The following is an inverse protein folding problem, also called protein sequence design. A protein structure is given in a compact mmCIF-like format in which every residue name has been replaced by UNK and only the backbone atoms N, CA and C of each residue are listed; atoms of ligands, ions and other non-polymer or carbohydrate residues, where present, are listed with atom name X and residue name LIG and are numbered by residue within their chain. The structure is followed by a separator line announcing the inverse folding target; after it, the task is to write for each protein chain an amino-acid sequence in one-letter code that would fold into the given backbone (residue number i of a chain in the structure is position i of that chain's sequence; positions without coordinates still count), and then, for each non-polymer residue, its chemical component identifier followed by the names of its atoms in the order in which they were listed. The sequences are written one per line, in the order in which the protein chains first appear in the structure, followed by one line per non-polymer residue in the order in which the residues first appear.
data_IF_621506041653
#
_entry.id   IF_621506041653
#
_cell.length_a   1.000
_cell.length_b   1.000
_cell.length_c   1.000
_cell.angle_alpha   90.00
_cell.angle_beta   90.00
_cell.angle_gamma   90.00
#
_symmetry.space_group_name_H-M   'P 1'
#
loop_
_entity.id
_entity.type
_entity.pdbx_description
1 polymer ?
#
# COMPACT_ATOMS: atom_id res chain seq x y z
N UNK A 1 -94.31 -114.10 -95.61
CA UNK A 1 -94.02 -112.62 -95.61
C UNK A 1 -93.53 -111.79 -93.98
N UNK A 2 -93.18 -112.00 -93.86
CA UNK A 2 -91.69 -110.64 -94.00
C UNK A 2 -91.34 -109.58 -93.26
N UNK A 3 -90.43 -109.73 -91.92
CA UNK A 3 -89.91 -108.72 -91.29
C UNK A 3 -90.59 -107.86 -89.79
N UNK A 4 -90.68 -108.05 -88.76
CA UNK A 4 -90.74 -107.29 -87.57
C UNK A 4 -89.29 -107.71 -86.83
N UNK A 5 -89.05 -106.15 -86.83
CA UNK A 5 -88.29 -106.02 -85.59
C UNK A 5 -88.03 -104.10 -85.52
N UNK A 6 -88.56 -103.69 -84.25
CA UNK A 6 -87.90 -102.67 -83.50
C UNK A 6 -88.84 -102.48 -81.78
N UNK A 7 -88.23 -102.18 -80.90
CA UNK A 7 -89.27 -101.58 -79.70
C UNK A 7 -87.82 -101.00 -79.15
N UNK A 8 -88.81 -99.17 -78.74
CA UNK A 8 -88.65 -98.06 -77.47
C UNK A 8 -87.48 -98.85 -76.59
N UNK A 9 -86.46 -97.63 -77.19
CA UNK A 9 -85.18 -97.98 -76.26
C UNK A 9 -85.41 -96.41 -75.22
N UNK A 10 -86.56 -96.06 -74.86
CA UNK A 10 -87.06 -94.49 -74.41
C UNK A 10 -87.44 -94.73 -72.60
N UNK A 11 -87.11 -95.85 -72.29
CA UNK A 11 -87.75 -95.80 -70.46
C UNK A 11 -85.99 -96.15 -70.19
N UNK A 12 -85.14 -96.43 -70.64
CA UNK A 12 -83.58 -96.34 -69.70
C UNK A 12 -83.40 -95.42 -69.01
N UNK A 13 -83.73 -93.99 -69.95
CA UNK A 13 -82.72 -92.57 -69.47
C UNK A 13 -83.01 -92.25 -68.30
N UNK A 14 -84.55 -92.29 -67.52
CA UNK A 14 -85.02 -92.04 -66.59
C UNK A 14 -84.03 -92.63 -65.12
N UNK A 15 -84.40 -93.80 -64.89
CA UNK A 15 -83.81 -95.20 -64.22
C UNK A 15 -81.92 -94.33 -63.90
N UNK A 16 -81.30 -94.03 -64.98
CA UNK A 16 -79.90 -92.76 -64.59
C UNK A 16 -79.65 -91.93 -63.55
N UNK A 17 -80.83 -91.22 -63.83
CA UNK A 17 -80.78 -89.76 -63.31
C UNK A 17 -81.19 -89.71 -61.89
N UNK A 18 -81.50 -90.55 -61.22
CA UNK A 18 -82.62 -91.04 -60.27
C UNK A 18 -80.57 -91.28 -59.19
N UNK A 19 -79.64 -92.15 -59.61
CA UNK A 19 -78.93 -92.51 -58.94
C UNK A 19 -77.75 -92.09 -58.74
N UNK A 20 -77.37 -90.92 -59.83
CA UNK A 20 -76.28 -90.18 -59.94
C UNK A 20 -76.69 -88.89 -58.47
N UNK A 21 -77.79 -88.56 -58.31
CA UNK A 21 -77.93 -87.91 -56.80
C UNK A 21 -77.75 -88.01 -55.67
N UNK A 22 -78.23 -89.82 -55.82
CA UNK A 22 -77.77 -90.51 -54.31
C UNK A 22 -76.61 -90.73 -54.08
N UNK A 23 -75.63 -90.93 -54.90
CA UNK A 23 -74.50 -91.00 -54.85
C UNK A 23 -73.33 -89.82 -54.48
N UNK A 24 -74.11 -88.55 -54.85
CA UNK A 24 -73.60 -87.07 -54.65
C UNK A 24 -74.00 -86.88 -52.76
N UNK A 25 -74.93 -87.40 -53.01
CA UNK A 25 -75.54 -87.12 -51.01
C UNK A 25 -74.59 -87.68 -50.54
N UNK A 26 -74.20 -89.16 -50.68
CA UNK A 26 -73.45 -89.81 -49.92
C UNK A 26 -71.77 -89.40 -49.89
N UNK A 27 -71.10 -89.21 -51.03
CA UNK A 27 -69.96 -89.09 -50.86
C UNK A 27 -70.07 -87.12 -49.77
N UNK A 28 -70.89 -86.53 -49.83
CA UNK A 28 -71.08 -85.28 -49.09
C UNK A 28 -70.76 -85.30 -47.38
N UNK A 29 -71.84 -86.56 -47.73
CA UNK A 29 -71.96 -87.20 -46.18
C UNK A 29 -70.44 -88.03 -45.53
N UNK A 30 -69.96 -88.48 -46.57
CA UNK A 30 -68.66 -89.30 -46.10
C UNK A 30 -67.21 -88.35 -45.68
N UNK A 31 -67.41 -87.00 -46.48
CA UNK A 31 -66.28 -86.15 -46.39
C UNK A 31 -66.30 -85.00 -45.21
N UNK A 32 -67.49 -85.03 -44.51
CA UNK A 32 -67.53 -84.58 -43.22
C UNK A 32 -67.25 -85.06 -42.19
N UNK A 33 -67.65 -86.15 -42.42
CA UNK A 33 -67.14 -87.45 -41.04
C UNK A 33 -65.75 -87.55 -40.94
N UNK A 34 -65.27 -87.69 -42.75
CA UNK A 34 -63.99 -87.84 -42.19
C UNK A 34 -62.69 -87.14 -41.59
N UNK A 35 -63.60 -85.83 -42.10
CA UNK A 35 -62.42 -84.13 -41.90
C UNK A 35 -62.15 -83.81 -40.64
N UNK A 36 -62.49 -84.50 -39.63
CA UNK A 36 -62.53 -84.60 -37.94
C UNK A 36 -60.91 -84.66 -37.07
N UNK A 37 -60.71 -85.81 -37.92
CA UNK A 37 -59.36 -86.38 -37.46
C UNK A 37 -58.03 -86.39 -37.95
N UNK A 38 -57.66 -85.09 -38.12
CA UNK A 38 -56.44 -84.68 -38.65
C UNK A 38 -55.79 -83.03 -38.15
N UNK A 39 -56.07 -82.95 -37.51
CA UNK A 39 -55.94 -81.65 -36.59
C UNK A 39 -54.84 -82.12 -34.99
N UNK A 40 -54.08 -82.92 -34.52
CA UNK A 40 -53.18 -83.26 -33.77
C UNK A 40 -52.08 -84.10 -34.40
N UNK A 41 -50.90 -83.51 -33.91
CA UNK A 41 -49.80 -82.80 -33.34
C UNK A 41 -48.13 -83.16 -33.92
N UNK A 42 -47.73 -82.31 -34.40
CA UNK A 42 -46.02 -82.46 -34.69
C UNK A 42 -45.28 -81.77 -34.21
N UNK A 43 -45.25 -81.89 -32.77
CA UNK A 43 -44.25 -81.33 -31.54
C UNK A 43 -42.72 -81.93 -31.95
N UNK A 44 -41.64 -81.45 -32.47
CA UNK A 44 -40.71 -81.82 -33.34
C UNK A 44 -39.88 -82.41 -31.57
N UNK A 45 -39.85 -83.57 -31.26
CA UNK A 45 -38.76 -84.02 -30.46
C UNK A 45 -37.57 -83.51 -30.69
N UNK A 46 -37.67 -82.68 -29.96
CA UNK A 46 -35.99 -82.02 -29.28
C UNK A 46 -35.62 -82.36 -28.48
N UNK A 47 -34.04 -82.72 -28.27
CA UNK A 47 -33.26 -83.26 -26.58
C UNK A 47 -34.23 -82.92 -25.77
N UNK A 48 -34.99 -83.32 -24.45
CA UNK A 48 -35.14 -83.63 -23.27
C UNK A 48 -34.27 -83.77 -22.06
N UNK A 49 -34.27 -82.31 -21.84
CA UNK A 49 -32.83 -82.08 -20.20
C UNK A 49 -33.87 -82.35 -19.05
N UNK A 50 -33.03 -83.07 -18.26
CA UNK A 50 -34.26 -82.57 -16.76
C UNK A 50 -34.27 -81.21 -16.26
N UNK A 51 -34.52 -80.52 -16.13
CA UNK A 51 -34.83 -79.44 -15.55
C UNK A 51 -34.83 -79.32 -13.96
N UNK A 52 -33.58 -78.81 -13.11
CA UNK A 52 -33.22 -78.75 -11.94
C UNK A 52 -33.93 -77.03 -11.66
N UNK A 53 -34.55 -77.01 -10.24
CA UNK A 53 -35.02 -75.80 -9.78
C UNK A 53 -34.45 -75.73 -8.45
N UNK A 54 -33.61 -74.57 -8.87
CA UNK A 54 -32.60 -73.43 -7.59
C UNK A 54 -32.81 -71.97 -7.93
N UNK A 55 -32.77 -71.50 -6.47
CA UNK A 55 -32.63 -70.28 -6.45
C UNK A 55 -32.23 -69.22 -7.65
N UNK A 56 -32.49 -68.12 -8.42
CA UNK A 56 -32.28 -67.83 -9.59
C UNK A 56 -32.28 -66.49 -9.08
N UNK A 57 -30.86 -66.06 -9.14
CA UNK A 57 -30.24 -65.00 -8.82
C UNK A 57 -30.00 -63.97 -9.92
N UNK A 58 -30.78 -62.79 -10.57
CA UNK A 58 -30.50 -62.20 -11.40
C UNK A 58 -29.76 -60.90 -10.89
N UNK A 59 -28.77 -60.66 -11.10
CA UNK A 59 -27.79 -59.80 -10.77
C UNK A 59 -27.82 -58.41 -11.56
N UNK A 60 -28.32 -57.60 -11.68
CA UNK A 60 -27.86 -56.42 -12.84
C UNK A 60 -26.24 -55.46 -11.87
N UNK A 61 -25.20 -55.31 -13.33
CA UNK A 61 -24.32 -54.61 -12.84
C UNK A 61 -24.34 -53.35 -13.19
N UNK A 62 -24.04 -52.26 -12.79
CA UNK A 62 -24.53 -50.78 -13.43
C UNK A 62 -22.81 -50.27 -12.59
N UNK A 63 -21.94 -50.00 -13.99
CA UNK A 63 -20.69 -49.63 -13.66
C UNK A 63 -21.23 -48.09 -13.23
N UNK A 64 -20.47 -47.73 -11.94
CA UNK A 64 -20.32 -46.46 -11.85
C UNK A 64 -19.01 -45.69 -11.23
N UNK A 65 -18.52 -44.50 -11.38
CA UNK A 65 -16.88 -44.05 -11.28
C UNK A 65 -17.42 -43.39 -9.74
N UNK A 66 -16.42 -44.08 -8.52
CA UNK A 66 -16.65 -43.46 -7.50
C UNK A 66 -15.77 -42.10 -7.66
N UNK A 67 -16.15 -40.76 -6.97
CA UNK A 67 -15.60 -39.72 -7.16
C UNK A 67 -15.68 -39.08 -5.20
N UNK A 68 -14.56 -37.92 -5.32
CA UNK A 68 -14.36 -37.89 -3.70
C UNK A 68 -15.62 -37.11 -3.74
N UNK A 69 -16.47 -36.84 -2.28
CA UNK A 69 -17.39 -35.70 -2.17
C UNK A 69 -16.68 -34.36 -1.89
N UNK A 70 -15.68 -34.24 -1.44
CA UNK A 70 -14.79 -32.84 -1.43
C UNK A 70 -13.17 -33.67 -1.30
N UNK A 71 -12.67 -32.72 -2.87
CA UNK A 71 -11.37 -32.45 -3.23
C UNK A 71 -10.69 -31.45 -2.95
N UNK A 72 -9.85 -30.82 -2.65
CA UNK A 72 -8.64 -29.54 -2.72
C UNK A 72 -7.53 -30.07 -2.53
N UNK A 73 -7.07 -28.78 -3.78
CA UNK A 73 -5.53 -29.03 -4.44
C UNK A 73 -4.94 -27.89 -3.42
N UNK A 74 -4.01 -28.55 -2.78
CA UNK A 74 -3.01 -27.73 -1.79
C UNK A 74 -1.67 -26.81 -2.75
N UNK A 75 -2.55 -25.81 -2.48
CA UNK A 75 -1.61 -24.20 -3.07
C UNK A 75 -0.59 -23.61 -2.28
N UNK A 76 0.45 -23.39 -2.12
CA UNK A 76 0.90 -22.33 -1.13
C UNK A 76 1.04 -21.11 -1.66
N UNK A 77 0.08 -19.91 -0.61
CA UNK A 77 -0.46 -18.62 -1.10
C UNK A 77 1.07 -17.85 -1.04
N UNK A 78 2.21 -18.21 -0.17
CA UNK A 78 3.10 -17.80 -0.49
C UNK A 78 4.08 -18.34 -1.28
N UNK A 79 5.50 -17.51 -1.73
CA UNK A 79 6.45 -18.49 -2.35
C UNK A 79 7.33 -18.70 -1.43
N UNK A 80 8.06 -19.88 -1.11
CA UNK A 80 8.97 -20.42 -0.06
C UNK A 80 9.10 -21.85 -0.18
N UNK A 81 10.48 -21.55 0.61
CA UNK A 81 10.96 -23.25 0.37
C UNK A 81 10.67 -23.87 1.43
N UNK A 82 9.48 -25.22 1.40
CA UNK A 82 9.32 -26.20 2.76
C UNK A 82 10.68 -26.58 3.30
N UNK A 83 10.28 -26.10 4.28
CA UNK A 83 11.36 -26.63 5.57
C UNK A 83 11.33 -28.09 6.19
N UNK A 84 9.55 -28.59 6.14
CA UNK A 84 9.70 -29.63 6.76
C UNK A 84 7.80 -30.01 6.53
N UNK A 85 7.98 -31.45 6.11
CA UNK A 85 6.81 -32.04 5.96
C UNK A 85 6.11 -32.90 7.27
N UNK A 86 4.82 -32.24 7.77
CA UNK A 86 4.17 -32.53 9.26
C UNK A 86 3.43 -34.40 9.08
N UNK A 87 2.96 -34.82 7.87
CA UNK A 87 2.07 -35.49 7.40
C UNK A 87 2.70 -36.53 6.24
N UNK A 88 2.11 -38.01 6.82
CA UNK A 88 2.36 -38.96 5.75
C UNK A 88 1.18 -39.07 4.58
N UNK A 89 1.83 -39.74 3.62
CA UNK A 89 1.01 -40.22 2.34
C UNK A 89 -0.18 -41.30 3.17
N UNK A 90 -1.53 -40.98 3.38
CA UNK A 90 -2.86 -41.83 4.30
C UNK A 90 -3.11 -41.49 5.36
N UNK A 91 -2.42 -40.33 5.78
CA UNK A 91 -3.00 -40.05 7.23
C UNK A 91 -4.22 -39.11 7.16
N UNK A 92 -5.08 -39.42 7.79
CA UNK A 92 -6.36 -38.33 7.93
C UNK A 92 -5.87 -37.18 8.60
N UNK A 93 -6.55 -36.11 8.01
CA UNK A 93 -5.83 -34.58 8.55
C UNK A 93 -7.35 -33.45 8.70
N UNK A 94 -7.41 -33.11 9.82
CA UNK A 94 -8.29 -32.31 9.86
C UNK A 94 -8.38 -30.57 9.92
N UNK A 95 -9.24 -29.66 9.63
CA UNK A 95 -9.14 -28.44 9.28
C UNK A 95 -8.06 -27.59 10.57
N UNK A 96 -7.29 -27.12 9.68
CA UNK A 96 -6.44 -26.28 11.04
C UNK A 96 -5.35 -27.18 10.98
N UNK A 97 -4.78 -28.47 10.52
CA UNK A 97 -3.48 -28.92 10.49
C UNK A 97 -2.89 -28.62 9.63
N UNK A 98 -1.76 -28.35 10.48
CA UNK A 98 -0.12 -28.10 9.89
C UNK A 98 0.11 -28.96 8.73
N UNK A 99 0.10 -29.28 7.55
CA UNK A 99 0.64 -30.19 6.56
C UNK A 99 2.11 -29.82 6.01
N UNK A 100 2.40 -28.94 5.90
CA UNK A 100 3.54 -27.89 5.61
C UNK A 100 4.00 -27.01 6.07
N UNK A 101 5.43 -26.70 6.76
CA UNK A 101 6.41 -25.78 7.30
C UNK A 101 6.93 -24.95 6.21
N UNK A 102 6.92 -23.63 5.78
CA UNK A 102 8.20 -22.96 5.36
C UNK A 102 9.25 -22.44 6.13
N UNK A 103 10.56 -22.25 5.37
CA UNK A 103 11.37 -21.66 5.82
C UNK A 103 11.17 -19.88 6.29
N UNK A 104 10.80 -19.57 7.46
CA UNK A 104 10.52 -18.31 7.59
C UNK A 104 12.07 -17.25 8.24
N UNK A 105 12.97 -17.67 8.11
CA UNK A 105 13.77 -16.97 8.70
C UNK A 105 14.02 -15.36 8.35
N UNK A 106 14.00 -15.75 7.22
CA UNK A 106 13.83 -14.20 6.62
C UNK A 106 13.15 -13.47 6.59
N UNK A 107 11.99 -14.16 7.08
CA UNK A 107 10.92 -13.02 6.87
C UNK A 107 10.69 -13.03 8.63
N UNK A 108 10.96 -13.25 9.25
CA UNK A 108 11.17 -13.08 10.94
C UNK A 108 12.40 -12.31 11.13
N UNK A 109 13.52 -12.33 10.13
CA UNK A 109 14.43 -10.60 10.01
C UNK A 109 14.05 -9.81 9.69
N UNK A 110 12.68 -10.00 8.63
CA UNK A 110 12.48 -8.80 8.35
C UNK A 110 10.98 -8.27 8.82
N UNK A 111 10.38 -8.92 9.88
CA UNK A 111 9.56 -8.50 11.00
C UNK A 111 10.48 -7.29 11.86
N UNK A 112 11.87 -8.31 12.61
CA UNK A 112 12.51 -7.71 13.21
C UNK A 112 12.57 -6.42 13.39
N UNK A 113 13.20 -5.97 11.97
CA UNK A 113 13.89 -4.88 11.37
C UNK A 113 12.75 -3.98 11.30
N UNK A 114 11.89 -4.38 10.81
CA UNK A 114 10.35 -3.19 10.84
C UNK A 114 9.83 -2.85 12.48
N UNK A 115 10.04 -3.78 13.28
CA UNK A 115 9.16 -3.61 14.31
C UNK A 115 10.26 -2.70 15.00
N UNK A 116 12.10 -2.96 14.67
CA UNK A 116 13.12 -2.00 15.32
C UNK A 116 12.95 -0.72 14.63
N UNK A 117 12.52 -0.40 13.19
CA UNK A 117 12.19 0.74 12.82
C UNK A 117 10.81 1.57 13.40
N UNK A 118 10.04 1.03 13.64
CA UNK A 118 8.48 1.47 14.25
C UNK A 118 8.76 2.15 15.74
N UNK A 119 9.73 1.34 16.81
CA UNK A 119 9.92 1.58 17.31
C UNK A 119 11.34 3.26 17.37
N UNK A 120 11.90 3.44 16.59
CA UNK A 120 12.89 4.04 16.27
C UNK A 120 11.79 5.46 15.71
N UNK A 121 10.69 5.65 15.17
CA UNK A 121 9.92 6.41 14.49
C UNK A 121 8.85 6.63 16.09
N UNK A 122 8.35 5.91 16.60
CA UNK A 122 7.52 6.48 18.12
C UNK A 122 8.58 7.27 18.81
N UNK A 123 9.73 6.69 18.92
CA UNK A 123 10.62 7.74 19.62
C UNK A 123 11.12 9.16 19.12
N UNK A 124 11.44 9.22 17.61
CA UNK A 124 11.25 10.39 17.39
C UNK A 124 9.88 11.32 17.30
N UNK A 125 8.88 10.63 17.23
CA UNK A 125 7.45 11.63 17.34
C UNK A 125 7.39 11.98 19.03
N UNK A 126 7.75 10.78 19.19
CA UNK A 126 7.51 11.43 20.96
C UNK A 126 8.81 12.86 21.22
N UNK A 127 9.74 12.61 21.08
CA UNK A 127 10.96 13.89 20.97
C UNK A 127 10.09 15.09 20.12
N UNK A 128 9.40 14.74 18.63
CA UNK A 128 9.32 16.00 18.29
C UNK A 128 7.72 16.55 19.11
N UNK A 129 7.12 15.95 19.29
CA UNK A 129 5.53 16.19 20.42
C UNK A 129 5.52 16.92 21.75
N UNK A 130 6.92 16.73 22.30
CA UNK A 130 7.44 17.20 23.81
C UNK A 130 7.60 19.01 23.52
N UNK A 131 8.25 19.27 21.95
CA UNK A 131 8.36 20.81 21.39
C UNK A 131 9.34 20.97 22.00
N UNK A 132 10.00 22.39 22.22
CA UNK A 132 10.08 23.61 23.75
C UNK A 132 10.53 22.62 24.69
N UNK A 133 11.38 22.49 25.10
CA UNK A 133 11.59 22.03 26.65
C UNK A 133 11.45 23.58 27.76
N UNK A 134 10.80 23.60 28.85
CA UNK A 134 11.04 24.18 29.53
C UNK A 134 11.89 24.87 29.78
N UNK A 135 13.10 24.51 29.73
CA UNK A 135 14.76 25.71 29.81
C UNK A 135 14.66 26.77 28.42
N UNK A 136 13.99 25.69 27.28
CA UNK A 136 14.53 26.46 25.83
C UNK A 136 13.26 27.71 25.68
N UNK A 137 12.11 27.42 26.24
CA UNK A 137 10.96 28.11 26.41
C UNK A 137 12.04 29.64 27.89
N UNK A 138 12.89 29.12 29.10
CA UNK A 138 12.88 30.07 29.87
C UNK A 138 14.06 31.25 29.27
N UNK A 139 14.75 30.35 28.21
CA UNK A 139 15.88 30.73 27.63
C UNK A 139 15.56 32.17 26.46
N UNK A 140 14.63 31.69 25.60
CA UNK A 140 13.96 32.77 25.04
C UNK A 140 13.23 33.43 25.36
N UNK A 141 12.22 33.61 26.58
CA UNK A 141 11.92 34.60 27.42
C UNK A 141 12.71 35.41 27.80
N UNK A 142 13.84 35.10 28.75
CA UNK A 142 15.24 35.95 29.04
C UNK A 142 15.54 36.57 27.83
N UNK A 143 15.46 36.33 26.88
CA UNK A 143 16.29 36.50 25.77
C UNK A 143 15.28 37.98 25.00
N UNK A 144 14.44 37.72 24.96
CA UNK A 144 13.29 38.69 24.92
C UNK A 144 13.16 39.93 25.66
N UNK A 145 12.83 39.14 27.23
CA UNK A 145 13.12 40.36 27.99
C UNK A 145 14.50 41.11 28.08
N UNK A 146 15.39 40.92 27.76
CA UNK A 146 17.08 41.45 27.68
C UNK A 146 17.34 42.09 26.69
N UNK A 147 16.45 41.90 25.11
CA UNK A 147 16.34 42.52 24.03
C UNK A 147 15.34 44.08 24.22
N UNK A 148 13.88 43.65 25.07
CA UNK A 148 13.29 44.67 25.22
C UNK A 148 13.83 45.61 26.61
N UNK A 149 14.75 44.79 27.23
CA UNK A 149 15.28 46.21 28.25
C UNK A 149 16.09 46.80 27.59
N UNK A 150 17.07 46.53 26.34
CA UNK A 150 17.92 47.34 26.04
C UNK A 150 16.96 47.87 24.85
N UNK A 151 15.82 48.22 23.93
CA UNK A 151 15.11 48.83 23.43
C UNK A 151 15.13 49.74 24.20
N UNK A 152 14.24 49.45 25.21
CA UNK A 152 13.35 50.74 26.44
C UNK A 152 14.80 52.01 26.76
N UNK A 153 16.01 50.93 26.77
CA UNK A 153 17.01 51.98 27.19
C UNK A 153 17.58 52.85 26.36
N UNK A 154 17.36 52.51 24.85
CA UNK A 154 17.80 52.92 23.88
C UNK A 154 16.55 54.39 23.15
N UNK A 155 15.31 54.02 23.62
CA UNK A 155 14.37 54.93 23.51
C UNK A 155 14.33 55.93 24.41
N UNK A 156 15.08 55.61 25.71
CA UNK A 156 14.87 56.64 27.05
C UNK A 156 15.87 57.81 26.23
N UNK A 157 16.77 57.37 25.55
CA UNK A 157 17.95 57.97 25.52
C UNK A 157 18.99 58.62 26.71
N UNK A 158 20.01 59.46 26.39
CA UNK A 158 20.86 59.91 27.14
C UNK A 158 19.98 60.96 28.66
N UNK A 159 20.52 60.59 29.99
CA UNK A 159 20.09 60.80 30.64
C UNK A 159 20.44 62.56 30.95
N UNK A 160 19.33 63.58 31.69
CA UNK A 160 19.59 64.47 31.52
C UNK A 160 20.70 64.78 32.24
N UNK A 161 21.57 64.23 33.51
CA UNK A 161 22.89 64.35 34.23
C UNK A 161 24.05 63.89 33.07
N UNK A 162 23.58 63.11 32.14
CA UNK A 162 25.14 63.03 30.98
C UNK A 162 24.81 64.14 29.72
N UNK A 163 23.08 64.52 29.83
CA UNK A 163 22.97 66.12 28.76
C UNK A 163 23.83 67.11 29.63
N UNK A 164 23.45 67.22 30.92
CA UNK A 164 23.78 68.29 31.75
C UNK A 164 25.73 68.06 31.37
N UNK A 165 26.21 67.39 31.84
CA UNK A 165 27.66 67.11 31.93
C UNK A 165 28.43 67.28 30.84
N UNK A 166 27.61 66.74 29.52
CA UNK A 166 28.17 66.77 28.67
C UNK A 166 27.60 68.32 27.93
N UNK A 167 27.15 69.27 28.02
CA UNK A 167 26.72 70.63 28.04
C UNK A 167 27.60 71.29 28.46
N UNK A 168 28.13 71.27 30.15
CA UNK A 168 29.36 71.90 30.97
C UNK A 168 30.24 71.68 29.99
N UNK A 169 30.95 70.42 29.77
CA UNK A 169 31.99 70.32 28.63
C UNK A 169 31.92 71.02 27.43
N UNK A 170 31.25 71.04 26.80
CA UNK A 170 30.98 72.16 25.44
C UNK A 170 31.45 73.43 25.99
N UNK A 171 30.74 74.09 27.47
CA UNK A 171 30.70 75.68 27.32
C UNK A 171 32.22 75.52 28.13
N UNK A 172 32.79 75.05 28.72
CA UNK A 172 34.31 75.06 29.34
C UNK A 172 35.02 74.92 27.81
N UNK A 173 34.72 74.07 27.08
CA UNK A 173 35.82 74.31 25.65
C UNK A 173 35.44 75.67 25.14
N UNK A 174 34.41 75.88 25.39
CA UNK A 174 34.06 77.22 24.37
C UNK A 174 34.60 78.48 24.78
N UNK A 175 34.94 78.65 26.37
CA UNK A 175 35.53 79.33 27.32
C UNK A 175 37.39 79.18 27.44
N UNK A 176 37.70 78.07 27.24
CA UNK A 176 39.02 77.30 26.65
C UNK A 176 39.62 78.32 25.05
N UNK A 177 38.31 78.07 24.40
CA UNK A 177 39.06 78.74 23.17
C UNK A 177 38.78 79.99 23.16
N UNK A 178 38.08 80.98 23.55
CA UNK A 178 37.95 82.36 23.54
C UNK A 178 39.09 82.64 24.63
N UNK A 179 39.55 82.21 25.48
CA UNK A 179 40.98 82.59 26.42
C UNK A 179 41.95 82.14 25.50
N UNK A 180 41.95 81.64 24.66
CA UNK A 180 43.04 81.10 23.77
C UNK A 180 42.97 81.81 22.87
N UNK A 181 41.68 82.42 21.73
CA UNK A 181 41.60 83.91 21.22
C UNK A 181 42.31 84.95 21.43
N UNK A 182 42.08 85.20 22.94
CA UNK A 182 42.80 86.48 23.52
C UNK A 182 44.27 86.82 24.22
N UNK A 183 44.42 85.81 24.17
CA UNK A 183 46.20 85.48 24.51
C UNK A 183 46.74 85.40 23.13
N UNK A 184 46.28 84.52 21.60
CA UNK A 184 47.03 84.83 20.63
C UNK A 184 46.84 86.64 19.95
N UNK A 185 45.56 86.90 20.48
CA UNK A 185 45.63 88.91 20.30
C UNK A 185 46.04 89.39 21.19
N UNK A 186 46.54 89.22 22.11
CA UNK A 186 47.57 89.99 23.10
C UNK A 186 49.11 89.89 22.78
N UNK A 187 49.61 88.18 21.76
CA UNK A 187 50.64 88.17 21.41
C UNK A 187 50.94 88.68 20.14
N UNK A 188 49.58 88.73 19.06
CA UNK A 188 49.88 89.57 18.13
C UNK A 188 49.87 90.64 18.23
N UNK A 189 49.85 91.70 18.89
CA UNK A 189 49.67 93.05 19.36
C UNK A 189 50.64 93.81 20.06
N UNK A 190 51.70 92.67 20.48
CA UNK A 190 52.98 92.70 20.12
C UNK A 190 53.76 93.86 21.40
N UNK A 191 54.97 94.83 21.74
CA UNK A 191 55.30 95.49 22.96
C UNK A 191 54.29 97.05 22.44
N UNK A 192 53.87 97.33 23.17
CA UNK A 192 53.46 98.80 23.27
C UNK A 192 54.09 99.82 22.83
N UNK A 193 53.33 100.85 22.42
CA UNK A 193 54.37 102.11 21.60
C UNK A 193 55.16 102.39 23.03
N UNK A 194 54.62 102.47 24.10
CA UNK A 194 54.89 103.09 25.59
C UNK A 194 56.38 102.26 25.95
N UNK A 195 55.95 100.83 25.67
CA UNK A 195 57.27 100.34 26.11
C UNK A 195 58.72 100.28 25.06
N UNK A 196 58.20 100.90 23.89
CA UNK A 196 58.93 100.57 22.97
C UNK A 196 59.88 101.76 23.68
N UNK A 197 59.24 102.98 23.37
CA UNK A 197 60.09 104.25 23.70
C UNK A 197 60.56 104.44 25.19
N UNK A 198 60.16 103.93 25.88
CA UNK A 198 60.64 103.29 27.76
C UNK A 198 61.79 102.39 27.08
N UNK A 199 62.26 101.37 26.56
CA UNK A 199 62.76 100.42 26.40
C UNK A 199 64.36 101.78 25.41
N UNK A 200 63.81 102.32 24.22
CA UNK A 200 64.50 103.17 23.94
C UNK A 200 65.41 104.58 24.91
N UNK A 201 64.53 104.86 25.61
CA UNK A 201 64.83 105.93 26.69
C UNK A 201 66.22 105.44 27.54
N UNK A 202 66.09 103.79 28.16
CA UNK A 202 66.46 103.64 28.56
C UNK A 202 68.11 102.67 28.37
N UNK A 203 68.08 102.65 26.69
CA UNK A 203 68.97 102.34 25.84
C UNK A 203 69.86 103.70 25.72
N UNK A 204 69.43 105.02 25.34
CA UNK A 204 69.89 105.78 25.19
C UNK A 204 70.47 106.80 26.37
N UNK A 205 70.22 106.04 27.75
CA UNK A 205 70.73 106.56 28.75
C UNK A 205 71.93 105.67 29.20
N UNK A 206 71.84 104.47 29.20
CA UNK A 206 72.79 103.37 29.27
C UNK A 206 73.91 103.98 27.97
N UNK A 207 73.95 104.06 26.85
CA UNK A 207 74.74 104.44 25.78
C UNK A 207 75.92 106.24 26.32
N UNK A 208 74.58 106.69 26.84
CA UNK A 208 75.49 108.18 27.81
C UNK A 208 76.05 107.99 28.58
N UNK A 209 75.96 107.05 29.46
CA UNK A 209 77.06 106.24 30.78
C UNK A 209 78.15 105.68 30.06
N UNK A 210 77.65 104.66 28.70
CA UNK A 210 79.18 104.18 28.07
C UNK A 210 80.06 105.35 27.61
N UNK A 211 79.73 106.28 27.23
CA UNK A 211 80.41 107.04 26.26
C UNK A 211 81.30 107.73 27.56
N UNK A 212 80.81 108.14 28.85
CA UNK A 212 81.43 108.77 29.56
C UNK A 212 82.23 107.47 30.31
N UNK A 213 82.29 106.47 30.74
CA UNK A 213 83.43 105.84 31.40
C UNK A 213 84.38 105.21 30.52
N UNK A 214 83.91 105.22 29.09
CA UNK A 214 85.27 105.23 27.87
C UNK A 214 85.94 106.66 27.98
N UNK A 215 85.42 107.88 28.26
CA UNK A 215 86.36 109.23 28.26
C UNK A 215 86.82 108.77 29.13
N UNK A 216 86.45 108.42 30.68
CA UNK A 216 86.94 108.59 31.74
C UNK A 216 88.35 107.38 31.73
N UNK A 217 88.47 106.48 30.82
CA UNK A 217 88.89 105.07 30.68
C UNK A 217 90.34 105.88 29.78
N UNK A 218 90.03 106.69 28.77
CA UNK A 218 90.94 107.35 27.61
C UNK A 218 91.74 108.71 28.31
N UNK A 219 91.35 108.82 29.79
CA UNK A 219 92.52 109.76 29.50
C UNK A 219 93.60 109.16 31.32
#
# INVERSE_FOLDING_TARGET
MTQNRRSNRKKWLWIGGGVAVVAILAIGYFGITNARARLVEEVNTGDIVTAFVGDLSATASAAGQVLPQRQADLTLGISGRVQEVLVRVGDEVQAGDVLVRLESDALARSVASAEQNVIIQEANLSELRKGASASDLAAAEAQVASAQAQLDDLQAGPSPEEIASAQANVDAARAGVWSASAQVNQAAAGASDAEIAAAEQQVAVAEQNYLQAKQAHDR
#
